data_IF_020116128071
#
_entry.id   IF_020116128071
#
_cell.length_a   1.000
_cell.length_b   1.000
_cell.length_c   1.000
_cell.angle_alpha   90.00
_cell.angle_beta   90.00
_cell.angle_gamma   90.00
#
_symmetry.space_group_name_H-M   'P 1'
#
loop_
_entity.id
_entity.type
_entity.pdbx_description
1 polymer ?
#
# COMPACT_ATOMS: atom_id res chain seq x y z
N UNK A 1 17.78 -27.30 -36.97
CA UNK A 1 18.18 -27.50 -35.80
C UNK A 1 17.54 -29.02 -35.70
N UNK A 2 18.44 -29.86 -34.77
CA UNK A 2 18.17 -31.11 -34.69
C UNK A 2 17.09 -31.54 -33.57
N UNK A 3 16.37 -32.38 -33.39
CA UNK A 3 15.33 -33.09 -32.43
C UNK A 3 16.31 -33.08 -31.23
N UNK A 4 17.32 -33.50 -30.97
CA UNK A 4 18.29 -33.79 -29.92
C UNK A 4 18.73 -32.33 -29.70
N UNK A 5 18.95 -31.49 -30.20
CA UNK A 5 18.78 -29.89 -29.62
C UNK A 5 17.95 -29.33 -28.50
N UNK A 6 16.61 -29.57 -29.39
CA UNK A 6 15.34 -28.74 -29.06
C UNK A 6 14.84 -29.89 -27.51
N UNK A 7 14.94 -30.89 -27.35
CA UNK A 7 15.17 -31.65 -26.39
C UNK A 7 15.95 -31.47 -25.01
N UNK A 8 17.24 -30.80 -25.56
CA UNK A 8 18.32 -30.58 -24.79
C UNK A 8 18.11 -29.47 -23.72
N UNK A 9 17.15 -28.19 -24.96
CA UNK A 9 16.68 -27.27 -24.60
C UNK A 9 15.53 -27.37 -23.51
N UNK A 10 15.05 -28.40 -23.65
CA UNK A 10 13.45 -28.22 -22.80
C UNK A 10 13.90 -28.83 -21.66
N UNK A 11 14.53 -30.01 -21.70
CA UNK A 11 15.36 -30.09 -20.16
C UNK A 11 15.93 -29.59 -19.38
N UNK A 12 16.68 -28.56 -20.24
CA UNK A 12 17.40 -27.27 -19.26
C UNK A 12 16.37 -26.41 -18.60
N UNK A 13 15.32 -26.03 -19.41
CA UNK A 13 14.50 -25.17 -18.91
C UNK A 13 13.56 -25.95 -17.94
N UNK A 14 13.44 -26.98 -17.72
CA UNK A 14 12.57 -27.53 -16.27
C UNK A 14 13.57 -27.87 -15.49
N UNK A 15 14.79 -27.75 -15.73
CA UNK A 15 15.63 -28.13 -14.25
C UNK A 15 15.98 -26.74 -14.22
N UNK A 16 15.94 -25.33 -14.73
CA UNK A 16 15.63 -24.31 -14.59
C UNK A 16 14.76 -23.98 -13.27
N UNK A 17 13.29 -23.80 -14.09
CA UNK A 17 12.03 -23.51 -13.98
C UNK A 17 12.05 -24.52 -12.39
N UNK A 18 12.50 -25.67 -11.92
CA UNK A 18 12.25 -26.20 -10.76
C UNK A 18 13.38 -25.62 -9.38
N UNK A 19 14.61 -25.19 -10.49
CA UNK A 19 15.28 -24.66 -9.28
C UNK A 19 15.08 -23.45 -8.96
N UNK A 20 13.98 -22.48 -9.69
CA UNK A 20 13.51 -21.15 -9.48
C UNK A 20 13.13 -21.13 -8.76
N UNK A 21 11.81 -22.45 -8.91
CA UNK A 21 10.51 -22.48 -7.85
C UNK A 21 10.79 -22.88 -6.20
N UNK A 22 11.94 -23.69 -6.26
CA UNK A 22 12.54 -24.11 -5.23
C UNK A 22 13.24 -22.96 -4.43
N UNK A 23 14.12 -22.07 -5.15
CA UNK A 23 14.45 -20.93 -4.52
C UNK A 23 13.61 -20.00 -3.78
N UNK A 24 12.72 -19.93 -4.82
CA UNK A 24 11.14 -18.64 -4.48
C UNK A 24 10.57 -19.63 -2.89
N UNK A 25 10.45 -20.94 -3.05
CA UNK A 25 9.92 -21.30 -1.58
C UNK A 25 10.86 -21.19 -0.49
N UNK A 26 12.22 -21.09 -0.95
CA UNK A 26 12.72 -21.15 0.57
C UNK A 26 12.58 -19.59 1.18
N UNK A 27 12.90 -18.57 0.05
CA UNK A 27 12.71 -17.26 0.39
C UNK A 27 11.31 -16.40 0.81
N UNK A 28 10.08 -17.63 0.64
CA UNK A 28 9.13 -17.35 0.81
C UNK A 28 8.93 -18.22 1.97
N UNK A 29 9.56 -19.00 3.11
CA UNK A 29 9.54 -19.53 3.92
C UNK A 29 8.40 -20.65 4.11
N UNK A 30 8.40 -21.48 2.49
CA UNK A 30 7.72 -22.65 2.02
C UNK A 30 6.09 -22.05 2.09
N UNK A 31 5.97 -20.92 1.48
CA UNK A 31 4.67 -20.62 1.11
C UNK A 31 3.38 -20.72 -0.04
N UNK A 32 4.48 -21.36 -0.74
CA UNK A 32 4.30 -22.44 -1.86
C UNK A 32 3.91 -23.55 -1.84
N UNK A 33 4.42 -24.07 -1.01
CA UNK A 33 4.11 -25.48 -0.65
C UNK A 33 2.76 -26.21 -1.12
N UNK A 34 2.56 -27.06 -2.18
CA UNK A 34 1.45 -27.76 -2.55
C UNK A 34 0.71 -26.57 -3.49
N UNK A 35 1.42 -25.93 -4.28
CA UNK A 35 1.17 -24.88 -4.82
C UNK A 35 1.09 -25.32 -6.77
N UNK A 36 0.13 -24.94 -7.79
CA UNK A 36 0.10 -25.25 -9.24
C UNK A 36 1.93 -25.50 -9.54
N UNK A 37 2.30 -24.26 -9.02
CA UNK A 37 3.77 -24.03 -9.80
C UNK A 37 4.61 -25.10 -9.24
N UNK A 38 4.55 -25.94 -7.95
CA UNK A 38 5.24 -27.12 -7.47
C UNK A 38 4.79 -28.19 -8.27
N UNK A 39 4.06 -28.39 -9.25
CA UNK A 39 4.01 -29.60 -9.41
C UNK A 39 4.37 -29.44 -11.22
N UNK A 40 4.23 -27.53 -11.48
CA UNK A 40 4.16 -27.65 -13.20
C UNK A 40 5.32 -26.32 -13.10
N UNK A 41 6.61 -26.17 -12.98
CA UNK A 41 6.83 -25.20 -12.45
C UNK A 41 7.43 -24.50 -13.91
N UNK A 42 7.88 -25.25 -14.66
CA UNK A 42 8.41 -24.87 -16.34
C UNK A 42 6.83 -24.11 -16.99
N UNK A 43 5.49 -24.44 -16.61
CA UNK A 43 4.41 -23.84 -17.05
C UNK A 43 4.12 -22.54 -15.97
N UNK A 44 4.70 -22.46 -15.57
CA UNK A 44 4.37 -21.23 -14.47
C UNK A 44 5.80 -20.62 -13.80
N UNK A 45 6.94 -20.58 -15.13
CA UNK A 45 8.02 -19.98 -14.95
C UNK A 45 8.14 -18.60 -15.21
N UNK A 46 7.34 -18.13 -15.83
CA UNK A 46 6.94 -16.68 -15.85
C UNK A 46 6.23 -16.11 -14.73
N UNK A 47 5.22 -16.55 -13.96
CA UNK A 47 4.99 -16.26 -12.81
C UNK A 47 6.42 -16.09 -11.26
N UNK A 48 6.56 -17.18 -11.19
CA UNK A 48 7.83 -17.78 -10.41
C UNK A 48 9.12 -16.94 -10.70
N UNK A 49 9.14 -16.17 -11.74
CA UNK A 49 9.95 -15.13 -12.63
C UNK A 49 9.47 -13.59 -11.42
N UNK A 50 8.23 -13.29 -11.68
CA UNK A 50 7.52 -11.95 -11.27
C UNK A 50 7.75 -12.26 -9.42
N UNK A 51 7.59 -13.34 -9.12
CA UNK A 51 7.49 -13.58 -7.49
C UNK A 51 9.23 -12.92 -7.16
N UNK A 52 9.94 -14.04 -7.63
CA UNK A 52 11.28 -13.74 -7.00
C UNK A 52 11.60 -12.12 -7.36
N UNK A 53 11.49 -11.34 -8.23
CA UNK A 53 11.69 -9.76 -8.44
C UNK A 53 10.86 -9.33 -7.24
N UNK A 54 9.56 -9.26 -7.11
CA UNK A 54 9.01 -8.68 -6.09
C UNK A 54 9.66 -9.08 -4.35
N UNK A 55 9.98 -10.31 -4.27
CA UNK A 55 10.68 -10.47 -2.81
C UNK A 55 12.46 -9.52 -3.00
N UNK A 56 13.21 -9.92 -4.25
CA UNK A 56 14.01 -8.76 -4.80
C UNK A 56 13.68 -7.57 -3.96
N UNK A 57 12.61 -7.15 -4.74
CA UNK A 57 12.45 -5.59 -4.29
C UNK A 57 12.00 -5.13 -2.50
N UNK A 58 11.45 -6.57 -1.88
CA UNK A 58 11.34 -6.04 -0.49
C UNK A 58 12.71 -6.61 -0.19
N UNK A 59 13.43 -7.13 -0.61
CA UNK A 59 14.68 -7.77 0.56
C UNK A 59 15.83 -6.19 0.39
N UNK A 60 15.63 -5.57 -1.50
CA UNK A 60 16.74 -4.30 -0.93
C UNK A 60 15.63 -3.07 -0.32
N UNK A 61 14.36 -3.18 -0.21
CA UNK A 61 13.55 -2.11 0.52
C UNK A 61 13.76 -2.58 1.94
N UNK A 62 14.00 -3.56 2.36
CA UNK A 62 14.66 -3.94 4.11
C UNK A 62 15.67 -3.78 4.29
N UNK A 63 16.59 -3.95 2.97
CA UNK A 63 18.09 -3.67 3.11
C UNK A 63 18.66 -2.37 3.95
N UNK A 64 17.84 -1.68 4.12
CA UNK A 64 17.98 -0.15 5.17
C UNK A 64 17.93 -0.55 6.68
N UNK A 65 17.47 -1.73 7.19
CA UNK A 65 17.05 -2.52 8.43
C UNK A 65 17.65 -3.82 8.91
N UNK A 66 18.95 -3.99 7.67
CA UNK A 66 19.81 -5.03 8.22
C UNK A 66 20.77 -4.66 8.70
N UNK A 67 20.97 -5.94 9.73
CA UNK A 67 21.98 -5.37 11.55
C UNK A 67 21.33 -4.22 12.08
N UNK A 68 19.97 -3.84 12.29
CA UNK A 68 19.24 -3.24 12.75
C UNK A 68 18.54 -3.82 14.39
N UNK A 69 18.67 -3.29 15.96
CA UNK A 69 17.67 -4.11 16.26
C UNK A 69 15.90 -3.63 15.98
N UNK A 70 15.51 -4.25 16.41
CA UNK A 70 13.48 -4.32 16.33
C UNK A 70 13.36 -2.53 16.74
N UNK A 71 13.95 -2.06 17.70
CA UNK A 71 13.88 -0.77 18.39
C UNK A 71 14.16 0.28 17.60
N UNK A 72 15.48 -0.10 17.27
CA UNK A 72 15.65 1.05 15.97
C UNK A 72 15.26 0.84 14.58
N UNK A 73 14.54 -0.30 13.86
CA UNK A 73 13.83 -0.28 12.84
C UNK A 73 12.31 0.59 13.37
N UNK A 74 12.14 0.53 14.44
CA UNK A 74 10.78 1.15 14.73
C UNK A 74 11.08 2.93 14.69
N UNK A 75 11.88 3.14 15.52
CA UNK A 75 12.58 4.60 15.29
C UNK A 75 13.10 4.76 14.22
N UNK A 76 13.50 4.25 13.82
CA UNK A 76 14.04 4.73 12.09
C UNK A 76 12.25 4.87 11.39
N UNK A 77 11.58 3.94 11.67
CA UNK A 77 10.25 4.12 10.63
C UNK A 77 9.48 5.12 11.07
N UNK A 78 9.36 5.84 12.63
CA UNK A 78 8.92 6.57 13.02
C UNK A 78 9.48 7.81 12.58
N UNK A 79 10.64 7.88 12.50
CA UNK A 79 11.54 9.50 12.07
C UNK A 79 11.27 9.58 10.50
N UNK A 80 11.23 8.59 9.61
CA UNK A 80 11.08 8.71 8.05
C UNK A 80 9.09 9.29 8.26
N UNK A 81 8.44 8.61 8.67
CA UNK A 81 6.89 8.51 8.71
C UNK A 81 6.79 10.31 9.35
N UNK A 82 7.73 10.82 10.37
CA UNK A 82 7.73 11.91 10.73
C UNK A 82 7.99 13.25 9.55
N UNK A 83 8.88 12.95 8.83
CA UNK A 83 9.82 13.73 7.89
C UNK A 83 8.81 14.33 6.99
N UNK A 84 8.15 12.79 6.78
CA UNK A 84 7.17 12.85 5.10
C UNK A 84 5.94 13.20 5.45
N UNK A 85 5.43 13.47 6.97
CA UNK A 85 4.27 14.17 7.51
C UNK A 85 4.57 15.80 7.56
N UNK A 86 5.96 15.99 7.51
CA UNK A 86 6.44 17.28 8.00
C UNK A 86 6.44 18.03 6.39
N UNK A 87 6.63 17.14 5.61
CA UNK A 87 7.09 17.68 4.04
C UNK A 87 5.84 17.90 3.67
N UNK A 88 4.72 16.73 3.50
CA UNK A 88 3.40 16.90 3.11
C UNK A 88 2.41 18.22 3.64
N UNK A 89 2.85 18.66 5.29
CA UNK A 89 2.10 19.55 5.75
C UNK A 89 2.88 21.01 5.32
N UNK A 90 3.96 21.39 5.04
CA UNK A 90 4.68 21.80 3.85
C UNK A 90 4.07 22.58 2.73
N UNK A 91 4.27 21.23 2.27
CA UNK A 91 3.50 21.18 0.65
C UNK A 91 2.12 22.00 0.73
N UNK A 92 1.23 21.56 1.56
CA UNK A 92 -0.02 21.88 1.86
C UNK A 92 -0.29 23.26 1.94
N UNK A 93 0.89 23.80 3.40
CA UNK A 93 0.66 25.22 3.63
C UNK A 93 0.88 25.80 2.28
N UNK A 94 2.21 25.55 1.62
CA UNK A 94 2.30 26.03 0.16
C UNK A 94 1.71 26.30 -0.93
N UNK A 95 0.76 25.25 -1.16
CA UNK A 95 -0.43 25.51 -1.63
C UNK A 95 -1.21 26.40 -1.31
N UNK A 96 -1.63 25.98 -0.02
CA UNK A 96 -2.71 27.12 0.48
C UNK A 96 -2.42 28.47 0.46
N UNK A 97 -1.19 28.92 0.61
CA UNK A 97 -0.36 30.27 0.37
C UNK A 97 -0.74 30.96 -0.61
N UNK A 98 -0.61 30.16 -1.60
CA UNK A 98 -0.90 30.15 -3.25
C UNK A 98 -2.12 30.05 -3.62
N UNK A 99 -3.72 29.92 -3.31
CA UNK A 99 -4.55 29.52 -3.06
C UNK A 99 -5.09 30.84 -2.52
N UNK A 100 -4.83 31.61 -1.52
CA UNK A 100 -4.99 33.10 -1.25
C UNK A 100 -5.11 33.80 -2.20
N UNK A 101 -6.25 34.21 -2.44
CA UNK A 101 -6.78 35.38 -3.35
C UNK A 101 -5.81 36.69 -3.02
N UNK A 102 -5.17 37.39 -3.86
CA UNK A 102 -4.78 38.56 -3.91
C UNK A 102 -6.04 39.40 -3.10
N UNK A 103 -5.66 40.02 -2.34
CA UNK A 103 -6.58 41.05 -1.81
C UNK A 103 -7.17 41.87 -2.42
N UNK A 104 -8.57 41.44 -2.87
CA UNK A 104 -9.34 42.89 -3.62
C UNK A 104 -9.02 44.15 -3.05
N UNK A 105 -7.96 44.76 -3.91
CA UNK A 105 -8.33 45.84 -3.75
C UNK A 105 -9.05 46.99 -3.16
N UNK A 106 -8.68 47.24 -1.99
CA UNK A 106 -9.75 47.88 -1.18
C UNK A 106 -10.03 49.44 -2.05
N UNK A 107 -11.45 48.96 -2.62
CA UNK A 107 -12.54 49.80 -3.46
C UNK A 107 -12.58 51.34 -1.89
N UNK A 108 -11.91 51.97 -2.62
CA UNK A 108 -12.07 53.02 -1.91
C UNK A 108 -13.51 53.75 -2.16
N UNK A 109 -14.55 53.41 -1.71
CA UNK A 109 -15.57 54.20 -2.33
C UNK A 109 -15.65 55.78 -2.15
N UNK A 110 -15.30 56.53 -2.74
CA UNK A 110 -15.44 57.89 -2.41
C UNK A 110 -17.04 58.08 -2.84
N UNK A 111 -16.94 59.44 -1.40
CA UNK A 111 -18.63 59.93 -1.01
C UNK A 111 -19.54 60.37 -1.95
N UNK A 112 -20.54 59.50 -2.39
CA UNK A 112 -21.51 59.90 -2.96
C UNK A 112 -23.09 59.46 -1.67
N UNK A 113 -23.15 61.22 -1.92
CA UNK A 113 -23.98 61.11 -0.14
C UNK A 113 -25.61 61.31 -0.51
N UNK A 114 -26.12 60.08 -0.86
CA UNK A 114 -27.44 59.64 -1.42
C UNK A 114 -27.71 58.13 -2.16
N UNK A 115 -27.58 57.29 -0.91
CA UNK A 115 -28.49 56.22 -0.81
C UNK A 115 -28.41 55.51 0.61
N UNK A 116 -29.47 55.52 1.28
CA UNK A 116 -29.52 54.15 2.59
C UNK A 116 -30.12 53.01 2.07
N UNK A 117 -28.37 52.32 1.84
CA UNK A 117 -28.98 50.95 1.92
C UNK A 117 -27.39 50.18 2.03
N UNK A 118 -27.63 49.99 3.33
CA UNK A 118 -26.37 49.48 4.12
C UNK A 118 -26.45 47.84 3.77
N UNK A 119 -25.42 47.06 2.90
CA UNK A 119 -25.50 45.66 3.00
C UNK A 119 -25.44 45.24 3.83
N UNK A 120 -26.17 44.54 4.42
CA UNK A 120 -26.50 43.78 5.88
C UNK A 120 -24.84 42.46 5.14
N UNK A 121 -23.70 42.22 6.35
CA UNK A 121 -23.13 41.72 6.04
C UNK A 121 -23.30 40.09 6.06
N UNK A 122 -23.06 39.27 4.56
CA UNK A 122 -23.54 38.06 4.88
C UNK A 122 -22.74 37.23 5.52
N UNK A 123 -23.21 36.59 6.52
CA UNK A 123 -22.44 35.87 7.54
C UNK A 123 -21.48 34.35 7.05
N UNK A 124 -20.20 34.23 7.29
CA UNK A 124 -19.63 33.23 6.29
C UNK A 124 -20.07 31.84 7.09
N UNK A 125 -20.77 31.06 6.14
CA UNK A 125 -21.69 29.58 6.19
C UNK A 125 -20.32 28.84 7.22
N UNK A 126 -21.84 28.71 8.69
CA UNK A 126 -20.81 27.93 9.36
C UNK A 126 -20.71 26.37 9.20
N UNK A 127 -18.96 25.97 9.89
CA UNK A 127 -18.02 25.27 9.23
C UNK A 127 -19.07 24.09 9.82
N UNK A 128 -19.54 22.90 8.71
CA UNK A 128 -20.15 22.20 8.27
C UNK A 128 -19.36 20.99 9.53
N UNK A 129 -20.21 20.04 10.94
CA UNK A 129 -20.17 19.64 11.32
C UNK A 129 -19.68 17.74 10.65
N UNK A 130 -17.89 17.46 11.62
CA UNK A 130 -17.54 16.42 11.19
C UNK A 130 -18.35 15.43 10.77
N UNK A 131 -18.84 13.99 10.43
CA UNK A 131 -19.67 13.08 10.56
C UNK A 131 -19.52 12.51 11.89
N UNK A 132 -20.33 12.09 12.79
CA UNK A 132 -19.71 11.13 13.71
C UNK A 132 -19.40 9.50 13.62
N UNK A 133 -18.33 9.25 14.31
CA UNK A 133 -17.73 7.64 13.93
C UNK A 133 -18.64 6.94 14.04
N UNK A 134 -18.82 6.00 12.59
CA UNK A 134 -19.99 4.89 12.75
C UNK A 134 -19.18 4.10 13.80
N UNK A 135 -19.79 3.15 14.58
CA UNK A 135 -19.58 1.96 15.35
C UNK A 135 -19.15 0.61 14.55
N UNK A 136 -17.85 0.47 14.81
CA UNK A 136 -17.52 -0.99 13.81
C UNK A 136 -18.44 -1.98 14.50
N UNK A 137 -19.01 -2.83 13.16
CA UNK A 137 -20.11 -3.78 13.84
C UNK A 137 -19.57 -4.86 15.25
N UNK A 138 -20.15 -5.35 15.98
CA UNK A 138 -19.56 -6.35 16.70
C UNK A 138 -19.10 -7.54 16.24
N UNK A 139 -18.21 -8.40 16.91
CA UNK A 139 -17.86 -9.65 16.52
C UNK A 139 -18.74 -10.62 16.34
N UNK A 140 -18.86 -10.86 15.20
CA UNK A 140 -20.03 -12.33 15.12
C UNK A 140 -19.16 -13.64 16.12
N UNK A 141 -19.94 -14.32 16.64
CA UNK A 141 -19.31 -15.24 17.56
C UNK A 141 -18.73 -16.48 17.14
N UNK A 142 -17.45 -17.19 17.36
CA UNK A 142 -17.31 -18.54 16.74
C UNK A 142 -18.27 -19.44 16.28
N UNK A 143 -18.17 -20.29 15.17
CA UNK A 143 -18.72 -21.60 14.63
C UNK A 143 -18.87 -22.75 16.20
N UNK A 144 -19.58 -23.09 16.70
CA UNK A 144 -19.73 -24.12 17.27
C UNK A 144 -19.11 -25.26 16.60
N UNK A 145 -17.68 -25.75 17.64
CA UNK A 145 -17.33 -27.04 16.90
C UNK A 145 -18.24 -28.27 16.49
N UNK A 146 -18.38 -28.73 15.36
CA UNK A 146 -18.73 -29.79 14.79
C UNK A 146 -18.45 -31.31 15.50
N UNK A 147 -19.16 -31.88 16.01
CA UNK A 147 -18.21 -33.26 16.70
C UNK A 147 -18.39 -34.56 15.14
N UNK A 148 -17.43 -35.01 15.52
CA UNK A 148 -16.92 -36.19 15.11
C UNK A 148 -17.61 -37.22 14.37
N UNK A 149 -17.71 -38.37 13.82
CA UNK A 149 -18.63 -38.91 13.92
C UNK A 149 -18.23 -40.12 14.54
N UNK A 150 -18.87 -41.14 15.21
CA UNK A 150 -18.58 -42.05 15.70
C UNK A 150 -18.21 -43.38 15.11
N UNK A 151 -16.97 -43.91 15.47
CA UNK A 151 -16.74 -45.07 13.97
C UNK A 151 -17.67 -46.30 14.50
N UNK A 152 -18.85 -46.35 13.37
CA UNK A 152 -19.12 -48.17 13.46
C UNK A 152 -18.53 -49.30 13.60
N UNK A 153 -18.43 -50.04 14.72
CA UNK A 153 -18.28 -51.44 15.07
C UNK A 153 -19.11 -52.28 14.28
#
# INVERSE_FOLDING_TARGET
MSKAKVNAALTALDKAAKGAYKVLNEVADNTYEGSPAEAEPTKHAYEISLRLRKQLEIYEANAQYDGMSPEEIELKKATDLAEARAKLKAEAAAKLAELKPKAVKEVVMEEDPDHDAMPVPISDPEPVQDPEPVQEPEPVGDPEPVQDPEPSA
#
